data_IF_330038992940
#
_entry.id   IF_330038992940
#
_cell.length_a   1.000
_cell.length_b   1.000
_cell.length_c   1.000
_cell.angle_alpha   90.00
_cell.angle_beta   90.00
_cell.angle_gamma   90.00
#
_symmetry.space_group_name_H-M   'P 1'
#
loop_
_entity.id
_entity.type
_entity.pdbx_description
1 polymer ?
#
# COMPACT_ATOMS: atom_id res chain seq x y z
N UNK A 1 -9.22 5.48 10.72
CA UNK A 1 -10.90 5.02 10.72
C UNK A 1 -11.67 4.83 12.03
N UNK A 2 -12.73 5.43 11.92
CA UNK A 2 -13.94 5.95 13.17
C UNK A 2 -14.14 4.68 13.02
N UNK A 3 -14.07 3.57 14.51
CA UNK A 3 -15.36 2.79 15.00
C UNK A 3 -15.90 2.87 15.97
N UNK A 4 -16.93 2.50 16.10
CA UNK A 4 -17.98 2.72 17.08
C UNK A 4 -18.67 1.16 17.86
N UNK A 5 -18.27 1.18 18.93
CA UNK A 5 -18.11 -0.73 19.31
C UNK A 5 -19.34 -0.33 20.28
N UNK A 6 -20.36 -1.28 20.73
CA UNK A 6 -21.48 -1.20 21.46
C UNK A 6 -21.44 -2.76 21.78
N UNK A 7 -22.08 -2.67 23.37
CA UNK A 7 -22.38 -4.21 23.97
C UNK A 7 -24.18 -4.15 23.45
N UNK A 8 -24.65 -5.14 23.02
CA UNK A 8 -25.70 -5.61 22.94
C UNK A 8 -26.50 -5.61 24.11
N UNK A 9 -27.65 -4.93 24.49
CA UNK A 9 -28.13 -5.06 25.37
C UNK A 9 -29.70 -5.51 25.65
N UNK A 10 -30.57 -5.97 26.24
CA UNK A 10 -32.31 -5.91 26.24
C UNK A 10 -32.46 -5.15 25.11
N UNK A 11 -32.62 -3.98 25.65
CA UNK A 11 -33.29 -2.68 24.98
C UNK A 11 -33.11 -2.81 23.42
N UNK A 12 -31.95 -3.50 22.96
CA UNK A 12 -31.22 -3.96 21.68
C UNK A 12 -32.35 -5.03 21.16
N UNK A 13 -33.17 -4.75 20.20
CA UNK A 13 -34.02 -6.03 19.50
C UNK A 13 -34.05 -6.52 18.00
N UNK A 14 -34.16 -7.70 17.61
CA UNK A 14 -33.63 -8.01 16.13
C UNK A 14 -33.51 -7.25 15.22
N UNK A 15 -33.78 -5.68 14.99
CA UNK A 15 -33.36 -5.08 13.62
C UNK A 15 -33.04 -3.32 14.63
N UNK A 16 -32.74 -3.22 15.79
CA UNK A 16 -33.17 -1.46 16.46
C UNK A 16 -32.02 -1.72 17.51
N UNK A 17 -31.36 -0.60 16.93
CA UNK A 17 -30.05 -0.87 17.72
C UNK A 17 -30.42 0.64 19.04
N UNK A 18 -30.37 1.23 20.35
CA UNK A 18 -30.18 2.21 20.70
C UNK A 18 -28.70 2.53 20.70
N UNK A 19 -28.67 4.05 20.20
CA UNK A 19 -26.94 4.18 20.45
C UNK A 19 -27.02 5.94 20.90
N UNK A 20 -25.53 6.52 21.20
CA UNK A 20 -25.37 7.39 21.71
C UNK A 20 -25.52 9.13 20.98
N UNK A 21 -25.92 10.04 21.16
CA UNK A 21 -25.84 11.46 20.59
C UNK A 21 -24.70 11.49 19.31
N UNK A 22 -23.14 11.14 20.10
CA UNK A 22 -21.99 11.26 19.87
C UNK A 22 -21.99 10.17 18.57
N UNK A 23 -22.58 8.91 18.52
CA UNK A 23 -22.36 8.06 17.43
C UNK A 23 -23.76 8.84 16.10
N UNK A 24 -24.39 9.34 16.76
CA UNK A 24 -25.17 9.84 15.63
C UNK A 24 -24.81 10.67 15.07
N UNK A 25 -24.02 11.80 15.25
CA UNK A 25 -23.17 13.09 14.96
C UNK A 25 -21.98 12.01 14.06
N UNK A 26 -21.13 11.21 14.61
CA UNK A 26 -20.20 10.88 13.98
C UNK A 26 -20.53 9.91 12.48
N UNK A 27 -21.47 9.19 12.32
CA UNK A 27 -21.80 8.16 11.58
C UNK A 27 -23.11 8.77 10.36
N UNK A 28 -23.78 9.58 11.17
CA UNK A 28 -25.19 9.74 10.46
C UNK A 28 -25.36 11.23 10.09
N UNK A 29 -24.95 12.05 10.67
CA UNK A 29 -24.22 13.36 10.24
C UNK A 29 -25.39 14.51 11.02
N UNK A 30 -26.06 13.77 12.61
CA UNK A 30 -27.24 14.62 13.05
C UNK A 30 -26.32 15.71 13.89
N UNK A 31 -27.43 16.57 14.71
CA UNK A 31 -26.66 17.60 15.10
C UNK A 31 -26.93 16.94 17.05
N UNK A 32 -25.35 17.25 17.08
CA UNK A 32 -24.60 17.33 18.17
C UNK A 32 -25.61 17.55 19.92
N UNK A 33 -25.98 18.46 19.52
CA UNK A 33 -27.17 19.23 20.68
C UNK A 33 -28.24 18.42 21.10
N UNK A 34 -28.69 17.45 20.11
CA UNK A 34 -30.02 16.34 20.19
C UNK A 34 -29.93 15.71 20.99
N UNK A 35 -29.43 15.90 22.32
CA UNK A 35 -29.95 14.63 23.37
C UNK A 35 -30.89 14.16 24.06
N UNK A 36 -31.13 12.77 23.31
CA UNK A 36 -31.88 12.14 23.92
C UNK A 36 -32.29 10.61 22.99
N UNK A 37 -32.17 9.69 23.62
CA UNK A 37 -32.17 8.27 22.59
C UNK A 37 -32.62 8.27 21.18
N UNK A 38 -31.52 7.61 20.86
CA UNK A 38 -31.36 7.52 19.42
C UNK A 38 -31.62 5.89 19.11
N UNK A 39 -32.11 5.75 18.13
CA UNK A 39 -33.30 4.60 17.93
C UNK A 39 -32.24 4.25 16.64
N UNK A 40 -32.05 3.60 15.94
CA UNK A 40 -30.77 2.64 14.71
C UNK A 40 -32.12 1.44 13.89
N UNK A 41 -32.85 2.05 13.24
CA UNK A 41 -33.83 0.15 12.77
C UNK A 41 -33.12 0.29 11.50
N UNK A 42 -33.01 -0.77 11.46
CA UNK A 42 -32.65 -1.75 9.65
C UNK A 42 -34.23 -2.13 9.37
N UNK A 43 -34.42 -2.06 8.29
CA UNK A 43 -35.32 -2.44 7.63
C UNK A 43 -35.64 -2.68 5.86
N UNK A 44 -35.14 -4.17 5.83
CA UNK A 44 -34.84 -5.22 4.72
C UNK A 44 -36.39 -4.41 4.17
N UNK A 45 -35.93 -4.35 2.71
CA UNK A 45 -36.58 -4.14 1.39
C UNK A 45 -36.86 -5.35 0.54
N UNK A 46 -37.98 -5.82 0.23
CA UNK A 46 -38.62 -7.44 0.01
C UNK A 46 -37.53 -6.61 -1.73
N UNK A 47 -37.03 -7.87 -1.48
CA UNK A 47 -36.01 -8.32 -2.65
C UNK A 47 -34.58 -7.88 -2.18
N UNK A 48 -34.01 -8.01 -0.81
CA UNK A 48 -32.63 -9.03 -1.15
C UNK A 48 -31.17 -8.04 -1.21
N UNK A 49 -31.34 -6.85 -1.86
CA UNK A 49 -30.21 -5.76 -2.26
C UNK A 49 -30.41 -3.92 -1.78
N UNK A 50 -31.58 -3.66 -0.75
CA UNK A 50 -31.54 -2.42 -0.16
C UNK A 50 -31.96 -2.91 1.09
N UNK A 51 -30.92 -2.12 2.28
CA UNK A 51 -31.43 -1.87 3.58
C UNK A 51 -31.53 -0.48 3.60
N UNK A 52 -32.87 -0.06 3.95
CA UNK A 52 -33.12 1.39 4.51
C UNK A 52 -32.61 1.39 6.39
N UNK A 53 -31.82 2.02 6.42
CA UNK A 53 -32.00 2.33 8.21
C UNK A 53 -32.51 3.66 8.54
N UNK A 54 -33.21 3.38 9.66
CA UNK A 54 -34.10 4.73 9.83
C UNK A 54 -33.50 5.06 11.06
N UNK A 55 -33.24 5.76 11.06
CA UNK A 55 -32.41 6.81 12.67
C UNK A 55 -34.02 7.76 13.10
N UNK A 56 -34.16 7.24 13.95
CA UNK A 56 -35.45 7.94 14.87
C UNK A 56 -34.96 8.14 16.47
N UNK A 57 -35.50 9.56 16.50
CA UNK A 57 -35.34 9.87 18.30
C UNK A 57 -36.41 9.50 19.18
N UNK A 58 -36.18 9.37 20.15
CA UNK A 58 -37.32 8.10 21.21
C UNK A 58 -38.62 9.22 21.27
N UNK A 59 -38.97 10.50 20.78
CA UNK A 59 -39.78 11.33 20.58
C UNK A 59 -39.94 12.16 19.50
N UNK A 60 -39.20 11.96 18.35
CA UNK A 60 -38.99 13.01 17.37
C UNK A 60 -38.96 12.20 15.89
N UNK A 61 -39.42 12.97 15.03
CA UNK A 61 -39.32 12.65 13.75
C UNK A 61 -38.21 12.00 13.15
N UNK A 62 -38.38 10.69 12.33
CA UNK A 62 -37.62 9.80 11.94
C UNK A 62 -36.94 10.13 10.66
N UNK A 63 -35.29 10.49 10.83
CA UNK A 63 -34.75 10.31 9.10
C UNK A 63 -34.60 9.11 8.96
N UNK A 64 -35.08 9.01 7.45
CA UNK A 64 -34.52 7.59 6.73
C UNK A 64 -33.43 7.90 6.07
N UNK A 65 -32.68 7.00 6.08
CA UNK A 65 -31.29 6.69 5.06
C UNK A 65 -31.23 5.58 4.33
N UNK A 66 -31.68 6.15 3.44
CA UNK A 66 -31.56 4.68 2.23
C UNK A 66 -29.94 4.48 1.77
N UNK A 67 -29.82 3.18 2.03
CA UNK A 67 -28.44 2.36 1.52
C UNK A 67 -28.78 1.40 0.51
N UNK A 68 -28.52 1.56 -0.71
CA UNK A 68 -27.68 0.57 -1.84
C UNK A 68 -26.95 -0.07 -1.63
N UNK A 69 -27.13 -1.82 -1.77
CA UNK A 69 -25.70 -2.17 -2.12
C UNK A 69 -25.89 -2.29 -3.89
N UNK A 70 -25.12 -1.28 -4.42
CA UNK A 70 -25.56 -1.43 -5.63
C UNK A 70 -25.48 -2.16 -6.75
N UNK A 71 -26.02 -2.78 -7.57
CA UNK A 71 -25.95 -1.96 -8.90
C UNK A 71 -26.67 -0.56 -9.26
N UNK A 72 -26.20 0.35 -9.27
CA UNK A 72 -27.40 1.49 -9.66
C UNK A 72 -27.60 2.75 -9.25
N UNK A 73 -26.74 3.55 -8.66
CA UNK A 73 -26.65 4.71 -8.67
C UNK A 73 -28.30 5.44 -7.83
N UNK A 74 -27.94 5.60 -6.27
CA UNK A 74 -28.48 6.82 -5.74
C UNK A 74 -27.50 6.89 -4.28
N UNK A 75 -27.47 8.13 -4.16
CA UNK A 75 -26.00 8.79 -3.36
C UNK A 75 -27.07 8.97 -1.87
N UNK A 76 -26.28 7.72 -1.13
CA UNK A 76 -25.24 8.40 0.38
C UNK A 76 -24.88 7.10 1.08
N UNK A 77 -23.77 7.34 1.24
CA UNK A 77 -22.55 6.32 1.37
C UNK A 77 -23.51 4.74 1.30
N UNK A 78 -22.72 4.04 0.82
CA UNK A 78 -23.60 2.29 0.96
C UNK A 78 -23.33 1.78 2.56
N UNK A 79 -24.41 0.66 2.52
CA UNK A 79 -23.92 0.54 4.12
C UNK A 79 -24.11 -1.38 3.92
N UNK A 80 -23.23 -1.99 4.31
CA UNK A 80 -22.80 -3.74 4.00
C UNK A 80 -22.79 -4.10 5.35
N UNK A 81 -24.57 -4.92 5.29
CA UNK A 81 -24.72 -5.73 6.53
C UNK A 81 -24.12 -6.98 6.40
N UNK A 82 -23.27 -7.57 7.08
CA UNK A 82 -22.81 -8.50 7.43
C UNK A 82 -23.36 -9.43 8.72
N UNK A 83 -25.22 -9.82 7.96
CA UNK A 83 -25.60 -10.53 9.37
C UNK A 83 -26.73 -10.87 8.87
N UNK A 84 -26.94 -12.53 8.42
CA UNK A 84 -28.33 -12.87 9.09
C UNK A 84 -28.67 -13.11 10.26
N UNK A 85 -27.91 -12.89 11.62
CA UNK A 85 -27.99 -12.93 12.68
C UNK A 85 -28.50 -11.87 13.62
N UNK A 86 -29.33 -12.18 13.99
CA UNK A 86 -30.04 -11.58 15.48
C UNK A 86 -29.24 -11.09 16.13
N UNK A 87 -29.15 -9.81 16.84
CA UNK A 87 -28.76 -9.40 17.90
C UNK A 87 -29.00 -9.93 19.20
N UNK A 88 -27.97 -10.29 19.90
CA UNK A 88 -28.17 -11.43 21.20
C UNK A 88 -27.65 -10.81 22.68
N UNK A 89 -27.97 -10.38 23.06
CA UNK A 89 -27.76 -10.04 24.56
C UNK A 89 -26.39 -10.65 24.96
N UNK A 90 -25.35 -10.04 24.68
CA UNK A 90 -24.06 -10.29 24.96
C UNK A 90 -23.37 -10.21 23.84
N UNK A 91 -23.55 -9.63 23.10
CA UNK A 91 -22.53 -9.57 21.70
C UNK A 91 -22.33 -7.79 21.38
N UNK A 92 -21.16 -8.16 20.95
CA UNK A 92 -20.79 -6.57 20.43
C UNK A 92 -20.51 -6.17 19.02
N UNK A 93 -21.49 -4.60 18.97
CA UNK A 93 -22.05 -4.37 17.67
C UNK A 93 -21.30 -3.71 17.39
N UNK A 94 -20.11 -3.49 16.19
CA UNK A 94 -18.98 -3.11 15.82
C UNK A 94 -19.34 -2.00 14.04
N UNK A 95 -19.51 -1.00 14.73
CA UNK A 95 -20.07 -0.27 13.15
C UNK A 95 -18.27 0.60 13.05
N UNK A 96 -18.23 0.31 11.59
CA UNK A 96 -16.87 1.05 10.92
C UNK A 96 -17.39 1.95 9.94
N UNK A 97 -16.58 3.52 10.14
CA UNK A 97 -17.54 4.38 9.01
C UNK A 97 -15.65 4.36 7.97
N UNK A 98 -16.07 3.84 6.88
CA UNK A 98 -15.20 3.64 5.99
C UNK A 98 -15.88 4.87 4.52
N UNK A 99 -14.81 5.33 3.87
CA UNK A 99 -14.66 6.31 2.57
C UNK A 99 -16.62 6.27 2.19
N UNK A 100 -16.50 5.25 1.40
CA UNK A 100 -18.16 4.92 0.78
C UNK A 100 -18.68 4.25 1.36
N UNK A 101 -18.46 3.91 2.44
CA UNK A 101 -19.92 2.89 3.28
C UNK A 101 -19.27 2.89 4.73
N UNK A 102 -20.83 2.13 5.43
CA UNK A 102 -20.77 2.04 6.46
C UNK A 102 -20.62 0.05 6.44
N UNK A 103 -19.43 -0.09 7.79
CA UNK A 103 -19.75 -1.77 7.97
C UNK A 103 -20.31 -2.22 9.05
N UNK A 104 -21.35 -2.79 9.17
CA UNK A 104 -21.88 -3.40 10.22
C UNK A 104 -21.24 -4.48 10.51
N UNK A 105 -21.05 -5.11 11.87
CA UNK A 105 -20.36 -6.58 12.02
C UNK A 105 -21.05 -6.92 13.26
N UNK A 106 -21.29 -8.03 13.76
CA UNK A 106 -22.05 -8.41 14.98
C UNK A 106 -20.82 -9.69 15.62
N UNK A 107 -19.99 -9.06 16.80
CA UNK A 107 -18.93 -9.67 17.17
C UNK A 107 -19.93 -10.68 18.49
N UNK A 108 -19.43 -12.16 18.27
CA UNK A 108 -19.91 -12.95 19.24
C UNK A 108 -19.35 -12.95 20.12
N UNK A 109 -19.55 -13.93 21.24
CA UNK A 109 -18.15 -14.84 22.50
C UNK A 109 -17.14 -15.65 22.21
N UNK A 110 -17.59 -16.00 21.26
CA UNK A 110 -16.90 -16.96 20.20
C UNK A 110 -15.75 -16.51 19.51
N UNK A 111 -15.88 -15.38 18.93
CA UNK A 111 -14.89 -14.84 17.49
C UNK A 111 -13.87 -14.55 18.27
N UNK A 112 -12.45 -14.46 17.70
CA UNK A 112 -11.31 -14.59 17.86
C UNK A 112 -10.70 -13.27 18.36
N UNK A 113 -11.66 -11.75 18.19
CA UNK A 113 -11.36 -10.71 18.02
C UNK A 113 -12.36 -10.01 19.36
N UNK A 114 -13.04 -10.89 20.75
CA UNK A 114 -14.06 -10.42 21.21
C UNK A 114 -13.48 -9.92 22.29
N UNK A 115 -12.48 -10.46 23.15
CA UNK A 115 -11.99 -10.44 24.15
C UNK A 115 -11.19 -9.12 23.95
N UNK A 116 -10.85 -9.52 23.12
CA UNK A 116 -9.52 -7.40 22.70
C UNK A 116 -10.91 -6.45 22.47
N UNK A 117 -11.88 -7.03 22.40
CA UNK A 117 -12.55 -5.49 21.53
C UNK A 117 -13.31 -4.93 23.15
N UNK A 118 -13.76 -6.57 23.52
CA UNK A 118 -14.29 -6.30 25.04
C UNK A 118 -13.56 -5.56 26.35
N UNK A 119 -12.24 -5.71 26.42
CA UNK A 119 -11.11 -5.30 27.16
C UNK A 119 -11.51 -3.53 26.86
N UNK A 120 -11.11 -3.29 25.27
CA UNK A 120 -10.93 -2.00 24.91
C UNK A 120 -12.21 -1.06 25.30
N UNK A 121 -13.69 -1.46 25.73
CA UNK A 121 -14.65 -0.65 25.98
C UNK A 121 -14.84 -0.27 27.15
N UNK A 122 -13.17 -0.46 28.14
CA UNK A 122 -13.74 -1.06 29.67
C UNK A 122 -14.63 -0.51 30.45
N UNK A 123 -15.53 -1.66 30.87
CA UNK A 123 -17.02 -1.36 31.31
C UNK A 123 -18.11 -0.83 30.87
N UNK A 124 -17.79 0.65 29.62
CA UNK A 124 -18.66 1.22 28.96
C UNK A 124 -19.80 0.65 28.12
N UNK A 125 -20.69 1.31 27.90
CA UNK A 125 -22.14 0.34 27.60
C UNK A 125 -22.14 0.55 25.76
N UNK A 126 -21.13 1.55 25.22
CA UNK A 126 -20.44 2.13 23.71
C UNK A 126 -19.07 2.91 24.07
N UNK A 127 -18.39 2.95 23.31
CA UNK A 127 -17.19 3.21 22.99
C UNK A 127 -16.84 3.74 21.93
N UNK A 128 -16.42 4.83 21.12
CA UNK A 128 -16.18 5.36 19.50
C UNK A 128 -14.57 5.05 19.83
N UNK A 129 -13.69 4.54 19.11
CA UNK A 129 -12.16 4.23 18.80
C UNK A 129 -11.85 5.04 17.92
N UNK A 130 -11.44 5.45 18.01
CA UNK A 130 -10.79 6.53 16.94
C UNK A 130 -8.98 5.42 16.33
N UNK A 131 -9.30 5.21 15.53
CA UNK A 131 -7.91 4.35 15.41
C UNK A 131 -7.01 4.92 14.32
N UNK A 132 -6.50 5.78 14.69
CA UNK A 132 -5.56 6.62 14.19
C UNK A 132 -4.36 6.05 13.30
N UNK A 133 -5.46 5.29 12.02
CA UNK A 133 -4.58 5.65 10.76
C UNK A 133 -4.21 7.14 10.49
N UNK A 134 -3.03 7.19 10.37
CA UNK A 134 -2.43 8.42 9.69
C UNK A 134 -2.90 8.47 8.56
N UNK A 135 -4.17 8.77 7.74
CA UNK A 135 -5.00 8.70 6.70
C UNK A 135 -5.09 10.68 6.64
N UNK A 136 -4.50 11.68 6.52
CA UNK A 136 -4.32 12.94 6.56
C UNK A 136 -5.12 12.95 5.59
N UNK A 137 -6.17 13.56 5.60
CA UNK A 137 -7.62 14.07 4.73
C UNK A 137 -7.11 13.93 3.02
N UNK A 138 -7.29 13.58 2.40
CA UNK A 138 -7.55 13.50 0.48
C UNK A 138 -8.57 14.78 0.53
N UNK A 139 -8.94 15.90 0.29
CA UNK A 139 -9.58 16.41 -0.46
C UNK A 139 -9.37 16.71 -2.06
N UNK A 140 -10.61 16.08 -2.74
CA UNK A 140 -10.35 16.20 -3.83
C UNK A 140 -10.19 18.00 -4.59
N UNK A 141 -9.03 18.34 -4.27
CA UNK A 141 -8.45 20.00 -5.16
C UNK A 141 -6.66 19.57 -5.50
N UNK A 142 -6.46 19.46 -6.62
CA UNK A 142 -5.32 19.25 -7.24
C UNK A 142 -4.09 20.18 -6.14
N UNK A 143 -4.58 20.91 -6.30
CA UNK A 143 -3.68 22.15 -5.00
C UNK A 143 -3.46 21.74 -4.02
N UNK A 144 -4.02 21.30 -3.13
CA UNK A 144 -3.66 20.47 -1.34
C UNK A 144 -3.38 19.55 -1.61
N UNK A 145 -2.87 18.45 -2.06
CA UNK A 145 -1.91 17.22 -1.68
C UNK A 145 -0.41 17.54 -2.04
N UNK A 146 -0.50 18.66 -2.78
CA UNK A 146 1.16 19.82 -2.84
C UNK A 146 1.80 19.91 -1.70
N UNK A 147 0.64 20.38 -0.63
CA UNK A 147 0.70 21.37 0.26
C UNK A 147 1.15 20.26 1.49
N UNK A 148 0.54 19.04 1.95
CA UNK A 148 0.88 17.97 2.49
C UNK A 148 2.17 17.19 2.54
N UNK A 149 2.60 16.87 1.14
CA UNK A 149 3.60 16.75 0.45
C UNK A 149 5.10 17.83 0.26
N UNK A 150 4.85 19.01 1.14
CA UNK A 150 5.54 20.01 0.55
C UNK A 150 6.93 19.83 1.61
N UNK A 151 8.76 20.07 0.59
CA UNK A 151 9.18 19.53 1.91
C UNK A 151 9.39 18.41 2.41
N UNK A 152 8.56 17.51 2.55
CA UNK A 152 9.00 16.31 3.50
C UNK A 152 9.99 15.00 2.46
N UNK A 153 10.84 14.63 3.69
CA UNK A 153 11.46 13.30 3.15
C UNK A 153 10.41 11.93 3.67
N UNK A 154 9.85 11.24 2.30
CA UNK A 154 9.15 10.40 2.54
C UNK A 154 9.58 8.71 2.02
N UNK A 155 9.61 8.12 2.66
CA UNK A 155 10.41 6.57 2.28
C UNK A 155 9.02 6.22 2.66
N UNK A 156 8.87 5.05 1.00
CA UNK A 156 7.73 4.24 0.84
C UNK A 156 8.26 2.73 0.72
N UNK A 157 7.71 1.87 1.87
CA UNK A 157 8.42 0.47 1.86
C UNK A 157 7.16 -0.55 1.93
N UNK A 158 7.67 -1.55 1.52
CA UNK A 158 6.97 -2.94 1.66
C UNK A 158 7.60 -4.29 1.03
N UNK A 159 7.11 -4.91 0.60
CA UNK A 159 7.05 -6.21 -0.51
C UNK A 159 7.60 -6.02 -1.27
N UNK A 160 8.74 -6.56 -2.07
CA UNK A 160 8.20 -6.73 -3.92
C UNK A 160 7.25 -6.87 -4.07
N UNK A 161 6.81 -6.09 -5.37
CA UNK A 161 5.44 -5.90 -5.81
C UNK A 161 4.09 -5.31 -5.55
N UNK A 162 4.15 -4.75 -3.98
CA UNK A 162 3.03 -3.97 -2.93
C UNK A 162 2.77 -2.67 -3.70
N UNK A 163 3.40 -1.92 -5.00
CA UNK A 163 2.82 -0.78 -5.63
C UNK A 163 3.54 0.33 -5.03
N UNK A 164 5.09 0.42 -4.51
CA UNK A 164 5.63 1.31 -4.23
C UNK A 164 5.74 2.39 -5.31
N UNK A 165 6.30 1.84 -6.38
CA UNK A 165 6.87 3.09 -7.44
C UNK A 165 5.57 3.33 -7.94
N UNK A 166 4.12 2.81 -7.98
CA UNK A 166 2.85 3.04 -8.63
C UNK A 166 2.60 4.32 -7.50
N UNK A 167 2.98 4.13 -6.09
CA UNK A 167 2.09 5.09 -5.49
C UNK A 167 3.47 6.51 -5.18
N UNK A 168 4.45 6.67 -5.64
CA UNK A 168 5.39 7.94 -6.07
C UNK A 168 4.89 8.41 -7.46
N UNK A 169 4.01 7.73 -8.20
CA UNK A 169 3.86 7.97 -9.98
C UNK A 169 2.41 8.79 -9.52
N UNK A 170 1.59 8.22 -8.85
CA UNK A 170 0.49 8.80 -8.07
C UNK A 170 0.66 10.74 -8.09
N UNK A 171 1.75 10.80 -7.10
CA UNK A 171 2.43 12.04 -6.51
C UNK A 171 2.69 12.97 -7.62
N UNK A 172 3.82 12.00 -8.60
CA UNK A 172 4.73 12.85 -9.44
C UNK A 172 5.18 12.15 -10.74
N UNK A 173 4.08 12.43 -11.89
CA UNK A 173 4.43 11.86 -13.37
C UNK A 173 5.41 12.45 -14.19
N UNK A 174 5.83 13.88 -13.70
CA UNK A 174 5.95 14.91 -14.71
C UNK A 174 7.53 15.21 -14.64
N UNK A 175 8.34 14.43 -15.52
CA UNK A 175 9.40 15.16 -15.70
C UNK A 175 10.46 16.19 -15.82
N UNK A 176 9.56 17.28 -16.31
CA UNK A 176 9.76 18.88 -16.38
C UNK A 176 10.17 19.36 -14.65
N UNK A 177 9.41 18.45 -13.75
CA UNK A 177 10.07 19.07 -12.26
C UNK A 177 10.41 17.66 -10.83
N UNK A 178 10.55 16.41 -12.26
CA UNK A 178 11.48 15.55 -11.27
C UNK A 178 12.43 15.23 -11.75
N UNK A 179 13.25 14.69 -10.96
CA UNK A 179 14.45 13.94 -10.93
C UNK A 179 14.68 12.64 -10.79
N UNK A 180 14.23 11.26 -10.97
CA UNK A 180 14.24 9.97 -10.68
C UNK A 180 15.31 9.07 -11.41
N UNK A 181 15.82 8.27 -10.11
CA UNK A 181 17.11 7.75 -10.18
C UNK A 181 16.96 6.67 -9.30
N UNK A 182 17.85 5.67 -9.53
CA UNK A 182 17.61 4.18 -8.75
C UNK A 182 19.41 4.18 -7.69
N UNK A 183 19.14 3.85 -6.72
CA UNK A 183 20.34 3.25 -6.25
C UNK A 183 20.50 1.98 -6.51
N UNK A 184 22.39 1.57 -7.01
CA UNK A 184 22.91 0.96 -6.98
C UNK A 184 23.88 0.38 -6.37
N UNK A 185 24.96 -0.85 -6.31
CA UNK A 185 25.77 -0.93 -5.49
C UNK A 185 26.93 0.47 -5.38
N UNK A 186 27.25 0.28 -7.04
CA UNK A 186 28.59 1.25 -7.50
C UNK A 186 28.04 2.58 -7.42
N UNK A 187 26.91 2.88 -7.45
CA UNK A 187 26.31 4.55 -7.12
C UNK A 187 26.93 5.22 -6.09
N UNK A 188 27.70 6.31 -6.40
CA UNK A 188 28.35 6.98 -5.51
C UNK A 188 27.65 8.67 -5.49
N UNK A 189 28.75 9.44 -4.36
CA UNK A 189 28.09 10.40 -4.10
C UNK A 189 28.25 11.68 -5.39
N UNK A 190 29.39 11.41 -6.11
CA UNK A 190 29.86 12.30 -7.25
C UNK A 190 28.58 11.48 -8.40
N UNK A 191 27.93 10.52 -8.41
CA UNK A 191 27.17 10.29 -9.33
C UNK A 191 25.77 11.05 -9.01
N UNK A 192 25.48 11.26 -7.59
CA UNK A 192 24.13 12.06 -6.75
C UNK A 192 24.47 13.18 -6.89
N UNK A 193 25.93 14.16 -6.68
CA UNK A 193 25.74 15.59 -6.15
C UNK A 193 26.29 15.78 -7.75
N UNK A 194 27.23 15.38 -7.92
CA UNK A 194 28.29 15.84 -9.51
C UNK A 194 29.85 15.39 -8.90
N UNK A 195 30.52 15.62 -9.80
CA UNK A 195 31.59 15.65 -10.12
C UNK A 195 32.50 16.77 -11.13
N UNK A 196 33.66 17.02 -10.62
CA UNK A 196 34.35 18.17 -11.35
C UNK A 196 34.95 17.05 -12.67
N UNK A 197 34.92 16.92 -13.99
CA UNK A 197 35.01 16.07 -15.63
C UNK A 197 36.14 17.03 -16.40
N UNK A 198 36.84 16.68 -16.84
CA UNK A 198 37.57 17.57 -18.19
C UNK A 198 36.78 17.27 -19.37
N UNK A 199 36.45 18.65 -19.43
CA UNK A 199 36.01 18.80 -20.86
C UNK A 199 36.88 19.60 -21.69
N UNK A 200 36.69 19.28 -23.11
CA UNK A 200 37.50 19.78 -24.05
C UNK A 200 36.73 21.84 -24.56
N UNK A 201 37.70 22.45 -24.64
CA UNK A 201 37.43 23.94 -24.37
C UNK A 201 36.81 23.75 -25.71
N UNK A 202 36.02 25.21 -26.39
CA UNK A 202 35.82 25.73 -27.71
C UNK A 202 36.58 25.52 -28.89
N UNK A 203 37.94 26.08 -28.26
CA UNK A 203 39.33 26.24 -29.00
C UNK A 203 39.53 24.20 -29.44
N UNK A 204 38.57 23.46 -29.10
CA UNK A 204 39.50 21.92 -29.47
C UNK A 204 40.98 21.91 -28.84
N UNK A 205 41.27 22.66 -28.15
CA UNK A 205 43.27 22.62 -27.62
C UNK A 205 43.37 22.60 -26.24
N UNK A 206 42.26 23.26 -25.49
CA UNK A 206 42.38 23.14 -23.93
C UNK A 206 41.72 22.19 -23.22
N UNK A 207 42.30 21.50 -22.11
CA UNK A 207 41.40 20.83 -21.10
C UNK A 207 40.49 21.66 -19.66
N UNK A 208 39.73 21.36 -20.14
CA UNK A 208 38.98 22.83 -18.55
C UNK A 208 38.03 21.85 -18.06
N UNK A 209 38.57 22.02 -16.59
CA UNK A 209 37.45 20.97 -15.46
C UNK A 209 36.21 21.62 -14.95
N UNK A 210 34.98 21.37 -15.81
CA UNK A 210 33.76 21.76 -15.09
C UNK A 210 33.15 20.84 -14.24
N UNK A 211 32.79 21.49 -13.56
CA UNK A 211 31.62 20.94 -12.65
C UNK A 211 30.21 20.23 -13.34
N UNK A 212 30.25 18.76 -13.67
CA UNK A 212 29.01 18.42 -13.83
C UNK A 212 27.82 17.69 -13.00
N UNK A 213 26.50 18.69 -13.28
CA UNK A 213 26.12 18.45 -12.05
C UNK A 213 25.25 17.14 -12.02
N UNK A 214 25.28 16.35 -11.17
CA UNK A 214 23.97 15.27 -10.32
C UNK A 214 22.95 15.88 -10.17
N UNK A 215 21.39 14.60 -10.26
CA UNK A 215 20.39 14.88 -10.29
C UNK A 215 19.85 15.70 -9.03
N UNK A 216 20.90 15.42 -7.57
CA UNK A 216 20.63 16.29 -6.79
C UNK A 216 21.16 17.81 -6.41
N UNK A 217 21.83 18.05 -7.53
CA UNK A 217 21.89 19.35 -7.86
C UNK A 217 21.49 20.18 -8.51
N UNK A 218 21.16 19.28 -9.85
CA UNK A 218 20.09 19.83 -10.94
C UNK A 218 18.63 20.32 -10.29
N UNK A 219 18.42 19.10 -9.76
CA UNK A 219 16.66 19.23 -8.92
C UNK A 219 16.87 20.85 -8.04
N UNK A 220 17.57 20.84 -6.87
CA UNK A 220 17.85 22.57 -5.93
C UNK A 220 18.18 23.63 -7.11
N UNK A 221 18.79 23.81 -7.98
CA UNK A 221 18.98 24.80 -9.04
C UNK A 221 17.60 24.75 -9.43
N UNK A 222 16.81 24.07 -10.49
CA UNK A 222 15.70 24.49 -11.01
C UNK A 222 14.79 24.39 -9.54
N UNK A 223 14.34 24.22 -8.47
CA UNK A 223 13.99 24.49 -7.14
C UNK A 223 14.01 26.17 -6.99
N UNK A 224 15.33 26.28 -7.39
CA UNK A 224 15.72 27.90 -6.51
C UNK A 224 15.69 29.31 -7.65
N UNK A 225 15.08 28.71 -8.77
CA UNK A 225 14.99 29.31 -9.93
C UNK A 225 13.69 29.45 -9.92
N UNK A 226 12.72 28.21 -9.98
CA UNK A 226 11.68 28.60 -9.65
C UNK A 226 10.47 28.19 -8.27
N UNK A 227 10.55 29.35 -7.71
CA UNK A 227 9.85 28.89 -6.27
C UNK A 227 8.59 28.90 -6.55
N UNK A 228 7.93 29.27 -7.12
CA UNK A 228 6.16 29.19 -7.29
C UNK A 228 5.87 27.21 -7.51
N UNK A 229 6.95 26.36 -7.97
CA UNK A 229 6.44 25.05 -8.58
C UNK A 229 7.20 24.44 -7.63
N UNK A 230 6.63 22.91 -6.99
CA UNK A 230 7.18 21.70 -6.33
C UNK A 230 8.06 21.00 -7.16
N UNK A 231 9.08 20.47 -6.66
CA UNK A 231 9.90 19.70 -7.30
C UNK A 231 10.39 18.86 -6.61
N UNK A 232 9.97 17.40 -7.33
CA UNK A 232 10.62 15.86 -6.84
C UNK A 232 11.82 15.32 -7.08
N UNK A 233 12.97 14.86 -5.50
CA UNK A 233 13.70 13.95 -6.11
C UNK A 233 13.45 12.76 -5.72
N UNK A 234 13.13 11.39 -6.76
CA UNK A 234 13.15 10.33 -6.42
C UNK A 234 13.73 9.41 -6.32
N UNK A 235 13.99 8.59 -5.58
CA UNK A 235 15.21 7.96 -5.44
C UNK A 235 14.54 6.20 -5.33
N UNK A 236 14.52 5.71 -6.14
CA UNK A 236 14.15 4.24 -5.81
C UNK A 236 15.30 3.39 -5.64
N UNK A 237 14.82 1.96 -4.76
CA UNK A 237 15.77 1.27 -4.35
C UNK A 237 16.55 1.94 -3.15
N UNK A 238 16.30 2.53 -2.56
CA UNK A 238 17.68 3.54 -1.64
C UNK A 238 18.36 2.86 -0.52
N UNK A 239 17.99 1.41 -0.69
CA UNK A 239 18.98 0.09 0.37
C UNK A 239 19.81 -0.48 -0.10
N UNK A 240 19.66 -0.28 -1.87
CA UNK A 240 20.75 -1.11 -2.69
C UNK A 240 22.09 -0.44 -2.87
N UNK A 241 21.76 0.71 -2.09
CA UNK A 241 23.22 1.52 -2.61
C UNK A 241 23.83 2.16 -0.72
N UNK A 242 24.77 2.40 -0.60
CA UNK A 242 25.06 2.97 0.32
C UNK A 242 24.63 4.19 0.87
N UNK A 243 23.17 4.30 0.96
CA UNK A 243 22.79 5.67 1.08
C UNK A 243 23.25 6.65 1.84
N UNK A 244 23.61 6.46 3.35
CA UNK A 244 24.60 7.31 3.85
C UNK A 244 26.00 7.74 3.39
N UNK A 245 26.54 6.87 2.43
CA UNK A 245 27.99 7.36 1.85
C UNK A 245 27.46 8.33 0.53
N UNK A 246 26.42 7.40 0.26
CA UNK A 246 26.10 8.61 -1.66
C UNK A 246 25.66 9.95 -0.96
N UNK A 247 24.83 10.47 0.21
CA UNK A 247 24.58 11.39 0.98
C UNK A 247 25.67 12.25 1.12
N UNK A 248 26.77 11.30 1.40
CA UNK A 248 27.99 12.45 1.79
C UNK A 248 27.68 13.47 2.74
N UNK A 249 27.61 14.86 2.96
CA UNK A 249 27.89 16.25 3.61
C UNK A 249 26.12 16.78 3.38
N UNK A 250 25.80 16.23 2.43
CA UNK A 250 24.08 16.38 1.69
C UNK A 250 23.04 15.82 2.98
N UNK A 251 23.94 14.87 3.41
CA UNK A 251 23.10 14.02 4.70
C UNK A 251 22.43 15.21 5.86
N UNK A 252 23.03 16.02 5.82
CA UNK A 252 23.16 17.20 6.80
C UNK A 252 21.68 17.70 6.22
N UNK A 253 21.31 17.88 5.37
CA UNK A 253 20.28 18.62 4.53
C UNK A 253 18.68 17.97 4.97
N UNK A 254 18.72 16.68 5.03
CA UNK A 254 17.87 15.94 5.10
C UNK A 254 17.23 16.23 6.49
N UNK A 255 17.97 16.58 7.10
CA UNK A 255 16.96 17.25 9.09
C UNK A 255 15.90 18.68 7.99
N UNK A 256 14.74 18.27 7.80
CA UNK A 256 13.51 19.92 7.85
C UNK A 256 13.17 20.18 9.36
N UNK A 257 12.85 21.39 8.99
CA UNK A 257 12.43 22.52 9.78
C UNK A 257 10.57 22.07 9.42
N UNK A 258 9.82 22.80 10.21
CA UNK A 258 8.30 22.80 10.25
C UNK A 258 7.50 24.03 8.54
N UNK A 259 8.10 24.40 7.98
CA UNK A 259 8.51 25.07 6.88
C UNK A 259 8.54 24.15 5.34
N UNK A 260 9.48 23.14 6.10
CA UNK A 260 9.93 22.06 5.02
C UNK A 260 11.36 22.66 4.47
N UNK A 261 12.05 24.17 4.91
CA UNK A 261 12.84 23.53 4.72
C UNK A 261 14.55 22.99 4.89
N UNK A 262 15.60 22.79 4.73
CA UNK A 262 16.78 22.12 5.64
C UNK A 262 16.95 23.26 6.94
N UNK A 263 17.01 22.18 7.76
CA UNK A 263 17.09 23.14 9.54
C UNK A 263 18.38 23.87 9.28
N UNK A 264 19.64 23.08 8.30
CA UNK A 264 20.95 23.32 8.70
C UNK A 264 21.32 23.41 6.97
N UNK A 265 22.59 24.29 6.89
CA UNK A 265 22.91 24.38 5.79
C UNK A 265 24.06 23.72 5.89
N UNK A 266 24.95 23.49 4.64
CA UNK A 266 26.23 23.01 4.46
C UNK A 266 26.97 23.79 3.59
N UNK A 267 28.48 23.96 3.56
CA UNK A 267 29.37 24.84 2.91
C UNK A 267 29.91 23.59 1.33
N UNK A 268 29.63 23.94 0.20
CA UNK A 268 29.21 22.62 -1.05
C UNK A 268 29.85 24.02 -1.92
N UNK A 269 31.12 24.22 -1.77
CA UNK A 269 31.31 25.63 -3.31
C UNK A 269 31.08 24.75 -4.50
N UNK A 270 31.18 23.59 -4.65
CA UNK A 270 30.86 23.48 -6.00
C UNK A 270 29.06 23.02 -6.55
N UNK A 271 28.03 22.59 -5.85
CA UNK A 271 26.86 22.92 -5.37
C UNK A 271 26.70 24.31 -5.77
N UNK A 272 27.11 25.33 -4.50
CA UNK A 272 26.96 26.88 -4.47
C UNK A 272 26.81 27.70 -5.73
N UNK A 273 28.43 27.60 -6.26
CA UNK A 273 28.18 27.98 -7.49
C UNK A 273 27.41 27.49 -8.52
N UNK A 274 26.85 26.68 -8.48
CA UNK A 274 26.33 25.72 -9.60
C UNK A 274 24.79 26.43 -9.50
N UNK A 275 24.13 26.44 -8.26
CA UNK A 275 22.75 26.45 -8.28
C UNK A 275 22.47 28.01 -7.91
N UNK A 276 23.62 29.00 -6.99
CA UNK A 276 23.30 30.49 -6.71
C UNK A 276 24.08 31.41 -7.64
N UNK A 277 25.60 30.89 -8.19
CA UNK A 277 25.95 31.46 -9.16
C UNK A 277 27.42 31.25 -8.30
N UNK A 278 28.24 32.14 -9.36
CA UNK A 278 29.55 32.13 -9.04
C UNK A 278 30.30 33.29 -7.94
N UNK A 279 29.23 34.68 -7.80
CA UNK A 279 29.09 35.25 -6.95
C UNK A 279 29.01 34.81 -5.38
N UNK A 280 28.27 33.59 -5.82
CA UNK A 280 27.77 32.65 -4.05
C UNK A 280 27.99 31.66 -3.85
N UNK A 281 29.34 31.54 -4.22
CA UNK A 281 30.08 30.29 -4.15
C UNK A 281 30.34 30.08 -2.87
N UNK A 282 30.00 31.06 -1.84
CA UNK A 282 30.13 30.92 -0.09
C UNK A 282 28.43 30.57 0.16
N UNK A 283 28.10 30.63 -0.24
CA UNK A 283 26.53 31.00 0.42
C UNK A 283 25.90 29.49 0.82
N UNK A 284 25.00 29.19 2.17
CA UNK A 284 24.92 27.87 2.39
C UNK A 284 23.74 27.49 1.26
N UNK A 285 24.59 25.68 1.24
CA UNK A 285 23.53 25.25 0.13
C UNK A 285 22.42 24.80 1.38
N UNK A 286 21.19 24.44 0.90
CA UNK A 286 20.09 23.97 1.48
C UNK A 286 19.01 23.51 0.81
N UNK A 287 18.16 22.20 0.84
CA UNK A 287 17.04 21.88 0.68
C UNK A 287 16.07 22.37 0.64
N UNK A 288 15.35 23.22 -0.72
CA UNK A 288 14.11 24.48 -0.24
C UNK A 288 12.95 23.39 -0.25
N UNK A 289 11.66 24.10 0.23
CA UNK A 289 10.83 24.07 1.21
C UNK A 289 10.27 23.44 0.10
N UNK A 290 10.02 23.66 -1.55
CA UNK A 290 9.32 23.68 -2.68
C UNK A 290 10.37 22.46 -3.45
N UNK A 291 11.07 21.42 -2.89
CA UNK A 291 11.88 20.46 -2.91
C UNK A 291 11.24 19.15 -1.95
N UNK A 292 10.57 18.23 -2.29
CA UNK A 292 10.16 16.60 -1.81
C UNK A 292 11.03 15.85 -2.12
N UNK A 293 11.49 15.09 -1.04
CA UNK A 293 12.50 13.76 -1.29
C UNK A 293 11.18 12.60 -1.26
N UNK A 294 11.41 11.59 -2.36
CA UNK A 294 10.45 10.26 -2.15
C UNK A 294 11.31 9.45 -2.40
N UNK A 295 11.46 7.98 -1.64
CA UNK A 295 12.03 7.28 -1.66
C UNK A 295 11.21 5.58 -1.82
N UNK A 296 12.11 4.60 -2.57
CA UNK A 296 11.65 3.32 -2.09
C UNK A 296 12.54 2.54 -1.66
N UNK A 297 11.85 1.20 -1.00
CA UNK A 297 12.61 0.50 -0.31
C UNK A 297 12.14 -0.97 0.02
N UNK A 298 12.28 -2.10 -0.71
CA UNK A 298 12.03 -3.14 -0.77
C UNK A 298 12.60 -3.96 0.84
N UNK A 299 12.02 -4.39 1.33
CA UNK A 299 12.05 -4.88 2.95
C UNK A 299 12.93 -6.21 2.80
N UNK A 300 12.31 -7.04 1.93
CA UNK A 300 12.77 -8.26 1.30
C UNK A 300 14.57 -8.74 0.86
N UNK A 301 14.94 -7.79 0.06
CA UNK A 301 15.43 -8.51 -0.93
C UNK A 301 16.75 -8.73 -0.22
N UNK A 302 17.57 -10.00 -0.54
CA UNK A 302 19.01 -10.31 0.13
C UNK A 302 19.76 -9.60 -0.56
N UNK A 303 21.32 -9.13 0.10
CA UNK A 303 21.93 -7.87 -0.54
C UNK A 303 21.91 -6.69 -0.64
N UNK A 304 21.19 -6.11 0.44
CA UNK A 304 20.48 -4.28 0.50
C UNK A 304 21.45 -4.25 1.44
N UNK A 305 22.15 -2.66 1.57
CA UNK A 305 22.58 -2.04 2.65
C UNK A 305 21.76 -1.66 3.54
N UNK A 306 21.84 -1.80 4.73
CA UNK A 306 21.21 -1.41 6.23
C UNK A 306 20.84 0.03 5.95
N UNK A 307 19.95 0.48 6.01
CA UNK A 307 19.93 1.63 6.57
C UNK A 307 19.67 2.14 8.24
N UNK A 308 20.90 3.06 8.41
CA UNK A 308 21.19 3.18 10.10
C UNK A 308 20.33 3.79 10.32
N UNK A 309 19.66 4.04 11.63
CA UNK A 309 18.79 4.93 12.36
C UNK A 309 18.96 6.55 12.52
N UNK A 310 20.44 6.78 12.45
CA UNK A 310 20.28 8.38 11.85
C UNK A 310 19.73 8.62 10.68
N UNK A 311 20.09 8.02 9.96
CA UNK A 311 19.29 7.88 8.33
C UNK A 311 17.56 7.66 8.44
N UNK A 312 17.41 6.68 9.02
CA UNK A 312 15.86 6.42 8.68
C UNK A 312 14.72 7.47 9.42
N UNK A 313 15.51 8.10 10.52
CA UNK A 313 15.13 9.55 11.35
C UNK A 313 14.74 10.56 11.04
N UNK A 314 15.11 11.04 9.82
CA UNK A 314 15.00 12.02 8.66
C UNK A 314 13.88 11.74 7.59
N UNK A 315 12.89 10.55 7.66
CA UNK A 315 12.70 10.16 6.53
C UNK A 315 11.20 9.81 7.13
N UNK A 316 9.53 10.20 7.04
CA UNK A 316 8.53 9.58 7.36
C UNK A 316 8.26 8.56 6.77
N UNK A 317 8.36 7.44 7.18
CA UNK A 317 8.56 6.08 6.96
C UNK A 317 6.42 5.48 6.63
N UNK A 318 6.66 5.70 5.57
CA UNK A 318 5.22 5.23 4.69
C UNK A 318 5.08 3.43 4.10
N UNK A 319 4.29 2.78 4.96
CA UNK A 319 4.30 1.05 4.80
C UNK A 319 3.09 1.35 3.76
N UNK A 320 3.83 0.78 2.10
CA UNK A 320 2.68 0.17 1.20
C UNK A 320 2.03 -1.16 1.71
N UNK A 321 0.66 -1.12 2.13
CA UNK A 321 0.37 -2.60 2.23
C UNK A 321 -0.09 -3.49 1.14
N UNK A 322 0.25 -4.89 1.32
CA UNK A 322 -0.05 -5.72 0.19
C UNK A 322 -1.17 -6.33 0.60
N UNK A 323 -2.48 -5.66 0.24
CA UNK A 323 -3.57 -5.94 -0.27
C UNK A 323 -3.83 -5.63 -1.18
N UNK A 324 -4.99 -6.24 -1.67
CA UNK A 324 -5.65 -5.98 -2.92
C UNK A 324 -6.47 -4.41 -2.99
N UNK A 325 -6.41 -3.66 -3.99
CA UNK A 325 -7.48 -2.77 -3.82
C UNK A 325 -8.59 -3.32 -4.57
N UNK A 326 -9.81 -2.40 -4.53
CA UNK A 326 -11.31 -2.50 -5.17
C UNK A 326 -10.94 -2.56 -6.57
N UNK A 327 -9.99 -1.79 -6.99
CA UNK A 327 -9.72 -1.03 -8.45
C UNK A 327 -8.38 -2.08 -9.04
N UNK A 328 -8.20 -3.31 -8.33
CA UNK A 328 -7.05 -3.76 -9.07
C UNK A 328 -7.19 -4.34 -10.19
N UNK A 329 -6.29 -4.21 -11.23
CA UNK A 329 -6.96 -3.97 -12.91
C UNK A 329 -7.21 -5.72 -13.20
N UNK A 330 -6.42 -6.79 -12.90
CA UNK A 330 -6.13 -8.00 -13.10
C UNK A 330 -6.37 -8.91 -11.72
N UNK A 331 -6.83 -8.44 -10.36
CA UNK A 331 -6.75 -9.35 -9.28
C UNK A 331 -7.82 -10.97 -9.55
N UNK A 332 -8.83 -10.17 -10.12
CA UNK A 332 -9.45 -11.70 -10.83
C UNK A 332 -9.20 -12.33 -11.85
N UNK A 333 -8.29 -11.71 -12.63
CA UNK A 333 -7.86 -13.02 -13.64
C UNK A 333 -7.61 -13.95 -13.18
N UNK A 334 -7.66 -14.79 -13.91
CA UNK A 334 -7.24 -17.06 -13.80
C UNK A 334 -5.60 -16.84 -14.34
N UNK A 335 -4.78 -17.35 -13.31
CA UNK A 335 -3.69 -17.81 -13.88
C UNK A 335 -3.54 -18.97 -14.84
N UNK A 336 -3.41 -18.76 -15.95
CA UNK A 336 -3.49 -19.68 -17.25
C UNK A 336 -5.32 -20.06 -17.59
N UNK A 337 -5.15 -21.10 -17.57
CA UNK A 337 -5.94 -22.29 -18.03
C UNK A 337 -6.71 -22.79 -16.57
N UNK A 338 -5.93 -22.16 -15.53
CA UNK A 338 -6.41 -22.93 -14.28
C UNK A 338 -7.88 -22.10 -13.70
N UNK A 339 -8.66 -22.56 -12.82
CA UNK A 339 -9.66 -22.20 -11.86
C UNK A 339 -9.23 -21.43 -11.02
N UNK A 340 -7.95 -20.60 -10.67
CA UNK A 340 -7.65 -19.89 -9.31
C UNK A 340 -7.09 -18.69 -10.21
N UNK A 341 -7.80 -17.17 -9.39
CA UNK A 341 -7.49 -16.27 -9.72
C UNK A 341 -5.95 -15.71 -9.26
N UNK A 342 -5.64 -14.89 -9.28
CA UNK A 342 -4.82 -13.94 -9.12
C UNK A 342 -4.73 -13.98 -7.56
N UNK A 343 -6.08 -12.97 -6.84
CA UNK A 343 -5.97 -12.66 -5.86
C UNK A 343 -6.31 -13.80 -5.00
N UNK A 344 -6.71 -15.00 -5.09
CA UNK A 344 -6.61 -15.92 -4.67
C UNK A 344 -5.12 -17.17 -4.18
N UNK A 345 -4.99 -16.40 -5.62
CA UNK A 345 -3.25 -17.30 -5.50
C UNK A 345 -2.57 -16.66 -4.49
N UNK A 346 -2.30 -15.30 -4.69
CA UNK A 346 -1.58 -14.71 -3.58
C UNK A 346 -2.03 -14.48 -1.92
N UNK A 347 -3.12 -14.26 -1.85
CA UNK A 347 -4.07 -14.18 -0.79
C UNK A 347 -3.32 -15.73 0.15
N UNK A 348 -3.86 -17.03 -0.33
CA UNK A 348 -3.58 -18.07 0.26
C UNK A 348 -1.94 -18.59 0.34
N UNK A 349 -0.98 -17.97 -0.45
CA UNK A 349 0.60 -18.06 -0.79
C UNK A 349 0.98 -17.17 0.74
N UNK A 350 0.69 -15.71 0.62
CA UNK A 350 0.91 -15.36 1.86
C UNK A 350 0.79 -15.50 2.68
N UNK A 351 -0.80 -16.26 2.92
CA UNK A 351 -1.23 -16.94 4.55
C UNK A 351 -0.32 -17.50 4.74
N UNK A 352 -0.16 -18.46 3.39
CA UNK A 352 0.65 -19.84 4.29
C UNK A 352 1.88 -19.26 4.69
N UNK A 353 2.61 -18.29 3.87
CA UNK A 353 3.90 -17.94 4.21
C UNK A 353 4.08 -17.64 6.17
N UNK A 354 3.18 -16.66 5.85
CA UNK A 354 3.17 -16.13 6.92
C UNK A 354 2.39 -17.07 8.29
N UNK A 355 2.08 -18.18 8.05
CA UNK A 355 1.68 -18.74 9.39
C UNK A 355 2.43 -20.04 9.44
N UNK A 356 3.53 -20.08 8.62
CA UNK A 356 3.95 -21.54 9.18
C UNK A 356 5.45 -20.82 9.28
N UNK A 357 5.73 -19.76 9.39
CA UNK A 357 7.21 -19.11 9.77
C UNK A 357 6.70 -17.93 10.57
N UNK A 358 6.20 -17.51 11.87
CA UNK A 358 6.28 -16.53 12.73
C UNK A 358 7.45 -15.91 12.61
N UNK A 359 8.36 -16.01 11.98
CA UNK A 359 9.66 -14.74 12.48
C UNK A 359 8.67 -13.33 11.79
N UNK A 360 9.82 -12.49 12.50
CA UNK A 360 9.24 -10.88 11.60
C UNK A 360 9.67 -10.81 10.78
N UNK A 361 11.04 -11.29 9.97
CA UNK A 361 11.27 -11.26 8.92
C UNK A 361 10.77 -12.13 7.60
N UNK A 362 9.71 -12.59 7.57
CA UNK A 362 8.58 -13.60 6.93
C UNK A 362 7.82 -12.69 6.27
N UNK A 363 7.39 -11.93 7.03
CA UNK A 363 5.79 -10.70 6.14
C UNK A 363 7.08 -10.15 4.73
N UNK A 364 8.44 -10.04 4.96
CA UNK A 364 8.55 -9.39 3.91
C UNK A 364 8.80 -10.14 2.70
N UNK A 365 8.97 -11.71 2.75
CA UNK A 365 9.24 -12.88 2.03
C UNK A 365 7.38 -12.52 1.06
N UNK A 366 6.28 -12.08 1.44
CA UNK A 366 5.31 -12.12 0.67
C UNK A 366 5.43 -11.67 -0.64
N UNK A 367 4.83 -12.12 -1.71
CA UNK A 367 4.11 -11.93 -2.96
C UNK A 367 3.17 -10.83 -3.19
N UNK A 368 3.72 -9.67 -3.44
CA UNK A 368 3.76 -8.38 -3.47
C UNK A 368 2.02 -8.11 -4.62
N UNK A 369 0.63 -7.68 -4.56
CA UNK A 369 -0.27 -7.45 -5.23
C UNK A 369 0.22 -7.14 -6.98
N UNK A 370 0.90 -6.27 -6.87
CA UNK A 370 1.77 -6.05 -8.38
C UNK A 370 3.13 -6.85 -8.48
N UNK A 371 2.96 -8.04 -8.03
CA UNK A 371 4.26 -8.53 -8.19
C UNK A 371 4.33 -9.15 -9.85
N UNK A 372 3.21 -9.21 -10.83
CA UNK A 372 3.58 -9.48 -11.75
C UNK A 372 2.29 -8.45 -13.16
N UNK A 373 2.33 -8.50 -14.28
CA UNK A 373 1.56 -7.86 -14.93
C UNK A 373 0.81 -9.19 -15.19
N UNK A 374 -0.72 -8.18 -16.25
CA UNK A 374 -1.55 -9.25 -16.24
C UNK A 374 -1.47 -9.72 -17.69
N UNK A 375 -0.28 -9.71 -18.55
CA UNK A 375 -0.22 -10.45 -19.03
C UNK A 375 0.94 -11.27 -18.43
N UNK A 376 1.58 -12.01 -17.64
CA UNK A 376 2.08 -12.96 -16.97
C UNK A 376 1.14 -13.73 -16.37
N UNK A 377 -0.18 -13.38 -16.26
CA UNK A 377 -1.15 -14.35 -16.16
C UNK A 377 -1.82 -15.29 -17.53
N UNK A 378 -1.22 -14.46 -18.51
CA UNK A 378 -2.15 -14.59 -19.72
C UNK A 378 -1.34 -16.16 -20.50
N UNK A 379 0.30 -16.00 -20.23
CA UNK A 379 1.25 -16.51 -21.40
C UNK A 379 2.00 -17.55 -20.38
N UNK A 380 1.87 -19.02 -20.94
CA UNK A 380 2.28 -19.84 -20.47
C UNK A 380 3.77 -20.03 -19.60
N UNK A 381 5.02 -19.21 -20.38
CA UNK A 381 5.97 -19.27 -19.12
C UNK A 381 6.23 -18.52 -18.71
N UNK A 382 5.42 -17.31 -18.52
CA UNK A 382 5.87 -15.69 -17.32
C UNK A 382 5.61 -16.16 -15.69
N UNK A 383 4.43 -16.88 -15.50
CA UNK A 383 3.93 -17.22 -14.18
C UNK A 383 5.21 -18.40 -13.31
N UNK A 384 5.69 -19.39 -14.11
CA UNK A 384 6.14 -20.06 -13.10
C UNK A 384 7.42 -19.50 -13.14
N UNK A 385 8.30 -18.77 -14.56
CA UNK A 385 9.69 -18.01 -14.02
C UNK A 385 9.17 -16.91 -13.11
N UNK A 386 8.45 -16.13 -12.77
CA UNK A 386 8.54 -15.05 -12.38
C UNK A 386 8.12 -15.47 -10.87
N UNK A 387 6.80 -16.14 -10.78
CA UNK A 387 6.42 -16.45 -9.28
C UNK A 387 7.03 -17.41 -8.45
N UNK A 388 6.91 -18.71 -9.65
CA UNK A 388 6.94 -20.13 -9.02
C UNK A 388 8.66 -20.01 -7.99
N UNK A 389 9.52 -19.50 -9.10
CA UNK A 389 11.26 -19.39 -9.15
C UNK A 389 11.35 -18.34 -8.10
N UNK A 390 10.59 -17.19 -7.75
CA UNK A 390 10.84 -16.10 -6.85
C UNK A 390 10.22 -17.04 -5.19
N UNK A 391 9.23 -18.06 -5.37
CA UNK A 391 8.50 -18.63 -4.39
C UNK A 391 9.87 -19.78 -3.82
N UNK A 392 10.77 -20.22 -5.05
CA UNK A 392 11.00 -21.84 -4.57
C UNK A 392 13.00 -20.88 -4.21
N UNK A 393 13.03 -20.21 -4.91
CA UNK A 393 14.36 -19.54 -4.39
C UNK A 393 14.74 -18.69 -3.29
N UNK A 394 14.10 -17.23 -3.34
CA UNK A 394 13.94 -16.41 -2.15
C UNK A 394 12.76 -16.27 -1.19
N UNK A 395 11.49 -16.80 -1.69
CA UNK A 395 10.37 -17.07 -0.29
C UNK A 395 10.55 -17.52 0.79
N UNK A 396 10.95 -19.22 0.14
CA UNK A 396 10.72 -20.53 0.97
C UNK A 396 12.20 -21.47 0.86
N UNK A 397 12.59 -20.41 0.17
CA UNK A 397 14.11 -21.49 -0.03
C UNK A 397 14.50 -22.58 1.17
N UNK A 398 14.16 -22.44 2.38
CA UNK A 398 14.57 -23.20 3.04
C UNK A 398 13.14 -24.08 3.92
N UNK A 399 11.96 -24.06 3.57
CA UNK A 399 11.06 -24.56 3.83
C UNK A 399 10.24 -24.77 2.80
N UNK A 400 9.98 -25.48 1.63
CA UNK A 400 10.05 -25.62 0.42
C UNK A 400 8.50 -25.87 0.42
N UNK A 401 8.26 -27.23 1.58
CA UNK A 401 7.58 -28.32 1.28
C UNK A 401 6.34 -27.24 2.06
N UNK A 402 6.42 -26.17 2.85
CA UNK A 402 5.29 -24.95 3.05
C UNK A 402 4.52 -24.89 1.76
N UNK A 403 4.87 -24.72 0.70
CA UNK A 403 4.20 -23.92 -0.49
C UNK A 403 4.34 -25.32 -1.71
N UNK A 404 5.18 -26.08 -1.82
CA UNK A 404 5.44 -27.01 -3.10
C UNK A 404 5.63 -28.72 -2.43
N UNK A 405 4.68 -29.45 -3.25
CA UNK A 405 4.30 -30.73 -3.45
C UNK A 405 5.79 -31.30 -3.39
N UNK A 406 7.05 -31.29 -2.35
CA UNK A 406 8.37 -31.37 -2.61
C UNK A 406 8.58 -33.22 -3.14
N UNK A 407 7.98 -33.94 -2.11
CA UNK A 407 7.33 -35.47 -2.40
C UNK A 407 7.58 -36.12 -3.84
N UNK A 408 6.96 -35.19 -4.55
CA UNK A 408 6.81 -35.61 -5.50
C UNK A 408 7.57 -35.03 -6.81
N UNK A 409 7.64 -33.13 -6.66
CA UNK A 409 8.49 -32.23 -7.30
C UNK A 409 9.75 -32.19 -6.67
N UNK A 410 10.89 -32.39 -6.19
CA UNK A 410 12.21 -32.35 -5.73
C UNK A 410 12.83 -30.93 -6.02
N UNK A 411 12.74 -30.68 -7.45
CA UNK A 411 13.51 -29.55 -7.95
C UNK A 411 12.66 -28.50 -8.77
N UNK A 412 13.11 -27.18 -9.03
CA UNK A 412 12.63 -26.30 -9.59
C UNK A 412 12.67 -26.52 -10.59
N UNK A 413 12.85 -27.22 -11.49
CA UNK A 413 12.77 -27.72 -12.62
C UNK A 413 11.53 -28.62 -13.24
N UNK A 414 11.69 -29.64 -11.86
CA UNK A 414 10.49 -30.77 -12.18
C UNK A 414 9.10 -29.99 -11.49
N UNK A 415 9.52 -28.91 -10.81
CA UNK A 415 7.65 -28.11 -10.68
C UNK A 415 7.51 -27.26 -12.08
N UNK A 416 8.47 -26.30 -12.37
CA UNK A 416 7.96 -25.68 -13.63
C UNK A 416 7.75 -26.48 -14.37
N UNK A 417 8.58 -27.31 -15.20
CA UNK A 417 8.14 -28.50 -16.35
C UNK A 417 6.91 -29.07 -16.10
N UNK A 418 6.11 -29.74 -15.02
CA UNK A 418 5.04 -30.10 -14.19
C UNK A 418 3.98 -28.80 -14.35
N UNK A 419 4.20 -27.60 -13.97
CA UNK A 419 3.48 -26.68 -13.91
C UNK A 419 3.17 -26.02 -15.45
N UNK A 420 3.88 -26.01 -16.50
CA UNK A 420 3.97 -25.77 -18.18
C UNK A 420 3.27 -26.74 -18.66
N UNK A 421 3.57 -28.29 -18.42
CA UNK A 421 3.07 -29.01 -19.71
C UNK A 421 1.59 -29.79 -18.83
N UNK A 422 1.22 -29.60 -18.27
CA UNK A 422 -0.15 -29.66 -17.70
C UNK A 422 -0.96 -28.73 -17.76
N UNK A 423 -2.50 -28.77 -17.82
CA UNK A 423 -3.26 -28.34 -18.49
C UNK A 423 -4.43 -28.23 -17.36
N UNK A 424 -4.90 -27.25 -17.14
CA UNK A 424 -5.85 -26.80 -16.36
C UNK A 424 -5.47 -26.99 -14.88
N UNK A 425 -6.12 -27.05 -14.14
CA UNK A 425 -5.84 -27.40 -12.64
C UNK A 425 -4.72 -28.62 -12.20
N UNK A 426 -4.81 -29.82 -13.18
CA UNK A 426 -3.33 -30.32 -13.07
C UNK A 426 -2.11 -29.61 -12.90
N UNK A 427 -2.17 -28.47 -13.27
CA UNK A 427 -0.98 -27.70 -12.90
C UNK A 427 -0.36 -27.86 -11.63
N UNK A 428 -1.85 -26.90 -11.23
CA UNK A 428 -1.45 -27.01 -9.40
C UNK A 428 -1.24 -27.69 -8.42
N UNK A 429 -1.03 -28.80 -8.85
CA UNK A 429 -0.43 -30.37 -8.22
C UNK A 429 1.04 -30.25 -7.63
N UNK A 430 1.70 -28.92 -8.30
CA UNK A 430 3.30 -28.64 -7.93
C UNK A 430 2.94 -28.35 -7.07
N UNK A 431 1.98 -27.31 -6.34
CA UNK A 431 1.74 -27.49 -4.82
C UNK A 431 1.24 -28.06 -3.71
N UNK A 432 1.59 -27.80 -2.51
CA UNK A 432 1.69 -28.50 -1.44
C UNK A 432 -0.21 -29.07 -1.48
N UNK A 433 -0.66 -29.94 -1.32
CA UNK A 433 -1.76 -30.45 -0.82
C UNK A 433 -2.48 -29.50 0.43
N UNK A 434 -3.69 -29.19 -0.49
CA UNK A 434 -4.59 -28.53 0.71
C UNK A 434 -4.31 -26.80 0.42
N UNK A 435 -3.58 -26.70 -0.14
CA UNK A 435 -2.75 -25.22 -0.48
C UNK A 435 -3.94 -24.73 -0.86
N UNK A 436 -4.50 -25.08 -2.25
CA UNK A 436 -5.71 -24.35 -3.09
C UNK A 436 -6.79 -25.49 -2.93
N UNK A 437 -8.09 -24.65 -2.61
CA UNK A 437 -9.81 -25.02 -2.64
C UNK A 437 -9.76 -26.03 -4.10
N UNK A 438 -8.85 -26.62 -4.72
CA UNK A 438 -9.41 -27.33 -6.06
C UNK A 438 -11.25 -27.52 -6.28
N UNK A 439 -12.11 -26.66 -6.79
CA UNK A 439 -13.32 -26.90 -7.16
C UNK A 439 -13.24 -27.72 -8.24
N UNK A 440 -14.16 -29.31 -7.89
CA UNK A 440 -13.73 -30.03 -9.17
C UNK A 440 -14.77 -29.32 -10.60
N UNK A 441 -14.16 -29.48 -11.38
CA UNK A 441 -14.29 -29.54 -12.66
C UNK A 441 -15.60 -30.35 -12.99
N UNK A 442 -17.25 -29.50 -12.66
CA UNK A 442 -18.49 -29.65 -13.17
C UNK A 442 -18.66 -30.43 -14.73
N UNK A 443 -18.46 -31.04 -15.03
CA UNK A 443 -19.00 -32.03 -16.90
C UNK A 443 -19.38 -30.36 -17.69
N UNK A 444 -17.96 -30.21 -17.98
CA UNK A 444 -17.61 -29.74 -19.79
C UNK A 444 -17.09 -30.71 -20.31
N UNK A 445 -17.99 -31.58 -20.97
CA UNK A 445 -17.64 -32.83 -22.07
C UNK A 445 -16.73 -31.80 -23.53
N UNK A 446 -15.64 -32.31 -23.82
CA UNK A 446 -15.21 -32.48 -25.21
C UNK A 446 -14.58 -31.28 -25.75
N UNK A 447 -13.54 -30.26 -25.98
CA UNK A 447 -12.85 -30.14 -26.80
C UNK A 447 -11.12 -30.02 -25.90
N UNK A 448 -10.48 -30.89 -26.82
CA UNK A 448 -8.66 -30.74 -26.38
C UNK A 448 -8.27 -29.39 -27.13
N UNK A 449 -8.29 -29.06 -26.51
CA UNK A 449 -7.31 -27.73 -26.59
C UNK A 449 -5.42 -28.17 -26.32
N UNK A 450 -4.96 -28.34 -27.59
CA UNK A 450 -3.81 -29.00 -27.69
C UNK A 450 -2.69 -27.93 -26.55
N UNK A 451 -1.65 -28.67 -26.08
CA UNK A 451 -0.77 -27.77 -25.36
C UNK A 451 -0.28 -26.84 -25.84
N UNK A 452 -0.33 -25.40 -25.54
CA UNK A 452 0.50 -24.56 -26.08
C UNK A 452 1.64 -24.75 -26.65
N UNK A 453 2.32 -24.70 -27.43
CA UNK A 453 3.89 -25.03 -28.39
C UNK A 453 4.26 -23.74 -27.64
N UNK A 454 5.21 -23.59 -26.93
CA UNK A 454 5.92 -22.83 -26.91
C UNK A 454 6.89 -22.65 -27.97
N UNK A 455 6.76 -21.43 -28.40
CA UNK A 455 7.99 -21.17 -29.98
C UNK A 455 9.17 -20.32 -29.09
N UNK A 456 10.21 -21.16 -29.09
CA UNK A 456 11.66 -20.94 -28.67
C UNK A 456 12.29 -19.37 -29.64
#
# INVERSE_FOLDING_TARGET
MLVYLKNVTNNDTKKQIETTAEAYQNFFGGDPNEASGIKVKIKEAYSGQVADVIVSKAAGNANSYRFSSERGTLTLSKLVLYSDKSFAAGNIIKMTKMREYFLLEIVEPQDSEFETLAAMMKNKQATIVCVDDNDEQYSEDDEDLNKDLRGKNILFYGVPGSGKSHAVDKICNDNSVMERIVFHPEYTYSDFVGQILPQIAEDGKTIEYKFVEGPFTRIIKKAKKEKNKMFYLIIEEINRGNAPAIFGDIFQLLDRNDLGESKYGIKNIDIAKSVYGEDKALEDVVIPNNVTILATMNTSDQNVFTLDTAFQRRWEMRQIPNIFSPDHEFANTTILDTTITWKEFNETVNNRIVSNNPMASTEDKRLGTYFIKEEDLKTGNNFPEKVIKYLWDDAVKFSRDIIFNEKDYSTLELVIDKFEKSARNERLKVFAEGLFNIREDTDYTTEIDEPIKGDL
#
